data_IF_221291904138
#
_entry.id   IF_221291904138
#
_cell.length_a   1.000
_cell.length_b   1.000
_cell.length_c   1.000
_cell.angle_alpha   90.00
_cell.angle_beta   90.00
_cell.angle_gamma   90.00
#
_symmetry.space_group_name_H-M   'P 1'
#
loop_
_entity.id
_entity.type
_entity.pdbx_description
1 polymer ?
#
# COMPACT_ATOMS: atom_id res chain seq x y z
N UNK A 1 25.77 -12.02 12.89
CA UNK A 1 24.10 -11.44 12.37
C UNK A 1 23.16 -12.47 12.95
N UNK A 2 22.01 -12.47 13.66
CA UNK A 2 21.11 -13.46 13.49
C UNK A 2 20.38 -14.22 12.46
N UNK A 3 20.29 -15.37 12.48
CA UNK A 3 19.71 -15.69 11.17
C UNK A 3 18.19 -15.34 10.73
N UNK A 4 17.75 -14.66 9.37
CA UNK A 4 16.76 -14.20 9.35
C UNK A 4 15.85 -15.38 8.86
N UNK A 5 14.99 -15.09 9.27
CA UNK A 5 14.24 -16.59 9.11
C UNK A 5 13.17 -15.50 8.05
N UNK A 6 13.28 -15.62 6.42
CA UNK A 6 13.08 -14.78 5.22
C UNK A 6 11.81 -15.40 4.79
N UNK A 7 11.39 -16.50 5.15
CA UNK A 7 9.90 -16.97 4.67
C UNK A 7 8.86 -16.15 5.69
N UNK A 8 9.29 -16.36 7.02
CA UNK A 8 8.38 -15.89 8.14
C UNK A 8 7.98 -14.39 8.00
N UNK A 9 9.33 -13.20 7.77
CA UNK A 9 9.87 -11.65 7.17
C UNK A 9 8.68 -11.42 6.39
N UNK A 10 8.43 -12.37 5.27
CA UNK A 10 8.15 -12.35 3.82
C UNK A 10 6.70 -12.23 4.03
N UNK A 11 6.02 -13.46 5.17
CA UNK A 11 4.94 -13.59 5.04
C UNK A 11 4.39 -12.58 5.73
N UNK A 12 4.92 -11.78 6.78
CA UNK A 12 4.44 -10.29 7.57
C UNK A 12 4.12 -9.71 6.49
N UNK A 13 5.48 -9.27 5.73
CA UNK A 13 5.56 -8.16 5.26
C UNK A 13 4.09 -8.51 4.02
N UNK A 14 3.52 -9.34 3.30
CA UNK A 14 2.88 -9.79 2.16
C UNK A 14 1.20 -9.17 3.32
N UNK A 15 1.27 -9.80 4.53
CA UNK A 15 -0.29 -9.22 5.21
C UNK A 15 0.02 -8.17 5.36
N UNK A 16 1.00 -7.13 5.47
CA UNK A 16 1.03 -5.97 5.42
C UNK A 16 0.25 -5.14 4.09
N UNK A 17 0.94 -5.99 3.02
CA UNK A 17 0.60 -5.52 1.54
C UNK A 17 -0.73 -5.56 1.43
N UNK A 18 -2.04 -6.78 1.86
CA UNK A 18 -2.75 -7.55 1.87
C UNK A 18 -3.91 -6.64 2.79
N UNK A 19 -3.24 -6.23 3.76
CA UNK A 19 -4.42 -5.38 4.35
C UNK A 19 -4.15 -3.56 4.79
N UNK A 20 -3.48 -3.31 3.47
CA UNK A 20 -3.23 -2.10 2.70
C UNK A 20 -4.72 -1.68 2.01
N UNK A 21 -5.18 -3.17 0.83
CA UNK A 21 -6.50 -2.76 1.13
C UNK A 21 -7.44 -3.18 1.92
N UNK A 22 -7.45 -4.56 2.47
CA UNK A 22 -8.01 -4.75 3.42
C UNK A 22 -8.88 -4.08 4.72
N UNK A 23 -8.22 -2.88 5.29
CA UNK A 23 -8.78 -2.25 6.13
C UNK A 23 -9.93 -1.27 5.69
N UNK A 24 -9.98 -1.08 4.80
CA UNK A 24 -11.03 -0.43 4.09
C UNK A 24 -12.18 -1.60 3.71
N UNK A 25 -12.43 -2.73 3.75
CA UNK A 25 -13.68 -3.52 4.25
C UNK A 25 -14.57 -3.29 5.89
N UNK A 26 -13.96 -2.80 6.63
CA UNK A 26 -14.57 -2.53 7.88
C UNK A 26 -14.29 -1.43 8.37
N UNK A 27 -13.65 -0.42 7.11
CA UNK A 27 -12.90 1.00 7.65
C UNK A 27 -12.19 0.74 9.39
N UNK A 28 -11.20 -0.05 9.56
CA UNK A 28 -10.57 -0.05 10.42
C UNK A 28 -9.21 0.67 10.31
N UNK A 29 -9.55 1.49 11.09
CA UNK A 29 -8.74 3.10 11.17
C UNK A 29 -7.47 2.09 12.17
N UNK A 30 -7.47 1.85 12.86
CA UNK A 30 -6.01 1.04 13.86
C UNK A 30 -5.11 0.22 12.98
N UNK A 31 -5.86 -0.41 11.80
CA UNK A 31 -5.30 -1.60 11.27
C UNK A 31 -4.59 -0.72 10.02
N UNK A 32 -5.33 0.50 9.57
CA UNK A 32 -4.82 1.55 9.02
C UNK A 32 -3.42 1.84 9.50
N UNK A 33 -3.35 2.48 10.48
CA UNK A 33 -2.25 3.38 11.21
C UNK A 33 -0.95 2.25 11.15
N UNK A 34 -1.66 1.13 11.23
CA UNK A 34 -0.61 0.21 11.84
C UNK A 34 0.74 -0.38 10.56
N UNK A 35 0.22 0.00 9.62
CA UNK A 35 1.05 -0.14 7.94
C UNK A 35 2.07 0.97 8.01
N UNK A 36 1.87 2.11 8.12
CA UNK A 36 2.58 3.39 8.03
C UNK A 36 3.85 3.83 8.85
N UNK A 37 4.81 3.83 8.38
CA UNK A 37 5.91 4.70 8.90
C UNK A 37 5.08 6.16 8.94
N UNK A 38 5.18 6.82 10.49
CA UNK A 38 3.89 7.98 10.59
C UNK A 38 5.33 8.76 10.70
N UNK A 39 5.82 9.37 9.55
CA UNK A 39 7.05 10.47 9.60
C UNK A 39 6.65 11.49 8.43
N UNK A 40 7.40 12.82 9.00
CA UNK A 40 7.35 13.93 7.77
C UNK A 40 7.65 13.73 6.57
N UNK A 41 8.85 12.77 5.92
CA UNK A 41 9.23 12.02 4.73
C UNK A 41 8.95 10.86 4.29
N UNK A 42 7.61 10.70 4.74
CA UNK A 42 6.79 9.80 4.20
C UNK A 42 5.96 10.10 3.04
N UNK A 43 6.49 9.27 1.76
CA UNK A 43 5.63 9.97 0.71
C UNK A 43 4.91 8.61 -0.44
N UNK A 44 3.73 9.30 -1.19
CA UNK A 44 3.35 8.21 -1.91
C UNK A 44 2.55 8.43 -3.08
N UNK A 45 2.72 8.02 -4.30
CA UNK A 45 1.86 8.59 -5.49
C UNK A 45 0.67 7.38 -5.77
N UNK A 46 -0.64 7.89 -5.70
CA UNK A 46 -2.03 7.34 -6.06
C UNK A 46 -1.77 7.38 -6.92
N UNK A 47 -2.46 6.15 -8.23
CA UNK A 47 -2.83 6.72 -9.68
C UNK A 47 -3.57 7.99 -10.25
N UNK A 48 -3.87 9.26 -9.38
CA UNK A 48 -4.48 9.93 -10.20
C UNK A 48 -3.23 11.27 -9.71
N UNK A 49 -3.25 12.23 -10.54
CA UNK A 49 -2.59 13.25 -10.34
C UNK A 49 -2.82 14.57 -9.20
N UNK A 50 -3.93 14.05 -8.32
CA UNK A 50 -4.42 14.96 -7.29
C UNK A 50 -3.66 14.38 -6.09
N UNK A 51 -3.55 13.24 -5.88
CA UNK A 51 -2.99 12.26 -4.73
C UNK A 51 -1.58 11.75 -4.73
N UNK A 52 -1.13 13.12 -4.24
CA UNK A 52 0.36 12.61 -3.93
C UNK A 52 0.59 13.29 -2.55
N UNK A 53 0.73 12.45 -1.50
CA UNK A 53 1.13 12.13 -0.19
C UNK A 53 2.23 12.53 0.56
N UNK A 54 2.82 13.50 0.88
CA UNK A 54 4.34 13.69 1.73
C UNK A 54 3.80 13.94 3.28
N UNK A 55 4.36 13.32 4.10
CA UNK A 55 4.46 13.16 5.18
C UNK A 55 2.97 12.33 5.88
N UNK A 56 2.91 11.89 7.30
CA UNK A 56 1.93 10.86 7.94
C UNK A 56 0.92 12.06 7.84
N UNK A 57 0.90 13.39 8.22
CA UNK A 57 -0.05 14.31 8.61
C UNK A 57 -1.49 14.23 7.33
N UNK A 58 -0.48 14.35 6.32
CA UNK A 58 -1.61 14.45 4.76
C UNK A 58 -2.08 13.24 4.76
N UNK A 59 -1.47 11.98 4.76
CA UNK A 59 -1.54 10.78 4.99
C UNK A 59 -3.65 10.23 5.70
N UNK A 60 -2.80 10.80 6.79
CA UNK A 60 -4.24 10.83 8.00
C UNK A 60 -5.75 11.85 7.68
N UNK A 61 -5.05 13.18 6.90
CA UNK A 61 -6.09 13.89 5.89
C UNK A 61 -6.82 12.65 5.06
N UNK A 62 -5.94 12.11 4.57
CA UNK A 62 -6.93 11.71 3.04
C UNK A 62 -7.33 10.03 3.80
N UNK A 63 -7.09 9.69 5.10
CA UNK A 63 -7.72 8.42 5.55
C UNK A 63 -9.17 9.09 6.54
N UNK A 64 -8.84 10.42 6.55
CA UNK A 64 -10.46 11.15 7.35
C UNK A 64 -11.42 11.13 5.94
N UNK A 65 -11.07 10.94 4.65
CA UNK A 65 -11.89 11.04 3.40
C UNK A 65 -12.51 9.25 3.21
N UNK A 66 -11.19 8.30 3.22
CA UNK A 66 -11.61 7.33 2.98
C UNK A 66 -12.25 6.84 3.95
N UNK A 67 -12.73 7.30 5.23
CA UNK A 67 -13.31 6.57 6.35
C UNK A 67 -14.88 6.87 5.85
N UNK A 68 -15.32 7.72 5.10
CA UNK A 68 -16.69 8.12 4.36
C UNK A 68 -17.30 6.57 4.35
N UNK A 69 -18.58 6.69 4.99
CA UNK A 69 -19.58 5.17 4.67
C UNK A 69 -19.93 5.09 3.15
N UNK A 70 -19.52 6.09 2.20
CA UNK A 70 -20.14 6.46 0.92
C UNK A 70 -18.82 5.63 0.13
N UNK A 71 -17.33 5.86 0.69
CA UNK A 71 -16.59 5.46 -0.12
C UNK A 71 -16.37 3.89 0.30
N UNK A 72 -17.12 2.91 -0.55
CA UNK A 72 -16.74 1.42 -0.43
C UNK A 72 -16.30 0.41 -1.54
N UNK A 73 -15.36 -0.02 -0.72
CA UNK A 73 -14.42 -0.81 -0.94
C UNK A 73 -15.42 -2.17 -2.22
N UNK A 74 -14.64 -2.20 -3.32
CA UNK A 74 -15.11 -3.61 -3.89
C UNK A 74 -14.10 -4.68 -3.68
N UNK A 75 -13.68 -5.50 -4.58
CA UNK A 75 -12.57 -6.13 -5.12
C UNK A 75 -11.42 -5.68 -4.62
N UNK A 76 -10.05 -6.07 -4.46
CA UNK A 76 -8.72 -5.60 -4.69
C UNK A 76 -8.22 -7.41 -5.01
N UNK A 77 -7.16 -7.32 -5.79
CA UNK A 77 -6.65 -8.34 -6.20
C UNK A 77 -4.87 -7.94 -6.20
N UNK A 78 -4.22 -8.47 -5.41
CA UNK A 78 -2.49 -8.76 -5.86
C UNK A 78 -1.78 -9.82 -6.70
N UNK A 79 -1.19 -9.39 -7.74
CA UNK A 79 -1.05 -10.81 -8.71
C UNK A 79 0.66 -10.22 -8.56
N UNK A 80 1.26 -11.27 -8.50
CA UNK A 80 2.83 -11.28 -9.44
C UNK A 80 3.32 -10.62 -8.40
N UNK A 81 3.28 -10.58 -6.92
CA UNK A 81 3.93 -9.96 -5.61
C UNK A 81 5.48 -10.17 -5.52
N UNK A 82 6.44 -9.72 -5.54
CA UNK A 82 7.69 -10.06 -5.29
C UNK A 82 8.11 -9.10 -4.07
N UNK A 83 8.94 -9.66 -3.21
CA UNK A 83 9.30 -9.34 -2.04
C UNK A 83 11.03 -9.27 -2.06
N UNK A 84 11.56 -8.33 -1.66
CA UNK A 84 12.68 -8.62 -1.52
C UNK A 84 13.35 -7.92 -0.47
N UNK A 85 14.00 -8.44 0.56
CA UNK A 85 14.64 -8.17 1.97
C UNK A 85 16.20 -7.75 1.88
N UNK A 86 16.74 -6.56 2.44
CA UNK A 86 17.75 -6.67 2.67
C UNK A 86 18.95 -7.15 3.26
N UNK A 87 20.33 -6.88 2.99
CA UNK A 87 21.17 -7.78 4.32
C UNK A 87 21.04 -7.75 5.08
N UNK A 88 21.02 -6.50 5.65
CA UNK A 88 20.58 -6.33 7.33
C UNK A 88 19.54 -6.51 8.07
N UNK A 89 18.64 -7.25 6.86
CA UNK A 89 17.27 -7.06 7.32
C UNK A 89 15.89 -6.48 7.99
N UNK A 90 16.50 -5.22 7.86
CA UNK A 90 15.68 -4.10 8.19
C UNK A 90 15.22 -3.01 6.95
N UNK A 91 15.15 -3.67 5.43
CA UNK A 91 14.65 -2.49 4.67
C UNK A 91 13.94 -4.03 3.68
N UNK A 92 12.91 -3.70 3.13
CA UNK A 92 12.52 -4.67 2.24
C UNK A 92 11.73 -3.73 0.60
N UNK A 93 12.22 -3.97 0.02
CA UNK A 93 11.10 -3.40 -1.33
C UNK A 93 10.35 -4.12 -1.67
N UNK A 94 9.08 -4.12 -2.63
CA UNK A 94 8.38 -5.08 -3.13
C UNK A 94 7.59 -4.45 -4.42
N UNK A 95 6.88 -5.19 -5.43
CA UNK A 95 6.51 -5.26 -6.50
C UNK A 95 5.09 -5.76 -6.75
N UNK A 96 4.71 -5.20 -7.69
CA UNK A 96 3.11 -6.41 -7.67
C UNK A 96 2.15 -5.56 -8.86
N UNK A 97 1.60 -6.53 -9.26
CA UNK A 97 0.37 -6.04 -9.94
C UNK A 97 -0.85 -5.89 -9.47
N UNK A 98 -2.16 -4.97 -9.52
CA UNK A 98 -3.08 -4.80 -8.41
C UNK A 98 -4.04 -4.20 -9.36
N UNK A 99 -5.11 -4.62 -9.21
CA UNK A 99 -6.60 -4.85 -9.94
C UNK A 99 -7.61 -4.18 -8.40
N UNK A 100 -7.89 -3.04 -8.64
CA UNK A 100 -8.89 -2.47 -7.60
C UNK A 100 -10.01 -1.96 -8.28
N UNK A 101 -10.99 -1.87 -7.45
CA UNK A 101 -12.67 -1.32 -7.45
C UNK A 101 -13.17 -1.09 -6.64
N UNK A 102 -14.27 0.01 -6.53
CA UNK A 102 -14.61 0.39 -5.38
C UNK A 102 -16.38 1.15 -5.79
N UNK A 103 -16.77 1.70 -5.43
CA UNK A 103 -18.01 3.08 -5.05
C UNK A 103 -17.67 3.98 -4.19
N UNK A 104 -17.60 5.30 -4.91
CA UNK A 104 -18.07 6.66 -3.80
C UNK A 104 -19.15 7.47 -4.76
N UNK A 105 -20.25 7.56 -3.73
CA UNK A 105 -21.64 8.13 -3.70
C UNK A 105 -22.43 7.42 -4.78
N UNK A 106 -22.20 6.32 -5.06
CA UNK A 106 -22.64 5.08 -5.59
C UNK A 106 -22.11 5.24 -7.67
N UNK A 107 -20.85 5.49 -7.42
CA UNK A 107 -20.01 5.69 -8.74
C UNK A 107 -19.14 4.99 -8.75
N UNK A 108 -18.86 3.99 -9.42
CA UNK A 108 -18.12 2.57 -9.75
C UNK A 108 -16.49 3.57 -10.73
N UNK A 109 -15.99 2.94 -9.73
CA UNK A 109 -14.39 3.12 -10.13
C UNK A 109 -13.59 1.65 -10.19
N UNK A 110 -12.86 1.90 -11.66
CA UNK A 110 -12.26 0.48 -11.39
C UNK A 110 -10.67 0.59 -11.73
N UNK A 111 -9.71 0.03 -11.16
CA UNK A 111 -8.01 -0.30 -11.74
C UNK A 111 -7.60 -1.05 -11.86
N UNK A 112 -6.81 -1.21 -13.09
CA UNK A 112 -6.63 -2.00 -13.74
C UNK A 112 -5.20 -2.59 -14.06
N UNK A 113 -4.76 -3.65 -14.23
CA UNK A 113 -2.81 -3.62 -14.08
C UNK A 113 -2.42 -2.48 -13.35
N UNK A 114 -2.77 -1.66 -12.45
CA UNK A 114 -1.54 -0.98 -11.58
C UNK A 114 -0.21 -1.34 -11.76
N UNK A 115 0.61 -0.69 -11.22
CA UNK A 115 1.82 -1.19 -11.03
C UNK A 115 2.00 -0.59 -9.58
N UNK A 116 2.62 -1.71 -8.63
CA UNK A 116 2.24 -1.15 -7.44
C UNK A 116 3.68 -1.33 -6.84
N UNK A 117 4.73 -0.09 -6.37
CA UNK A 117 5.80 -0.72 -5.75
C UNK A 117 5.89 -0.02 -4.36
N UNK A 118 6.96 -0.39 -3.30
CA UNK A 118 7.34 0.66 -2.53
C UNK A 118 8.33 -0.05 -1.53
N UNK A 119 8.89 0.51 -0.50
CA UNK A 119 9.85 0.30 0.33
C UNK A 119 9.30 -0.23 1.95
N UNK A 120 9.41 -0.83 2.61
CA UNK A 120 9.15 -0.73 3.77
C UNK A 120 10.65 -1.11 4.62
N UNK A 121 10.51 -0.46 6.33
CA UNK A 121 11.31 -0.32 7.25
C UNK A 121 10.76 -1.05 8.73
N UNK A 122 11.89 -1.94 8.91
CA UNK A 122 11.56 -3.01 9.84
C UNK A 122 11.74 -1.42 11.36
N UNK A 123 10.89 -1.77 11.97
CA UNK A 123 10.71 -0.35 13.01
C UNK A 123 10.24 -1.23 14.73
N UNK A 124 11.42 -1.30 15.56
CA UNK A 124 10.57 -2.28 16.59
C UNK A 124 10.01 -3.40 16.69
N UNK A 125 10.68 -3.58 15.72
CA UNK A 125 10.21 -5.74 15.41
C UNK A 125 9.16 -5.52 14.40
N UNK A 126 8.71 -4.64 13.69
CA UNK A 126 7.64 -4.70 12.76
C UNK A 126 7.55 -4.03 11.51
N UNK A 127 7.49 -4.33 10.72
CA UNK A 127 7.60 -3.65 9.11
C UNK A 127 6.11 -2.61 9.16
N UNK A 128 7.14 -1.69 8.44
CA UNK A 128 5.70 -0.47 8.00
C UNK A 128 6.07 0.08 6.84
N UNK A 129 5.79 0.63 6.14
CA UNK A 129 5.65 1.19 4.73
C UNK A 129 6.16 2.91 4.56
N UNK A 130 7.21 2.63 4.00
CA UNK A 130 8.16 4.20 4.22
C UNK A 130 7.61 4.79 2.74
N UNK A 131 7.93 4.67 1.99
CA UNK A 131 7.15 5.28 0.91
C UNK A 131 6.50 4.16 -0.43
N UNK A 132 5.51 4.36 -1.15
CA UNK A 132 5.03 3.33 -1.97
C UNK A 132 4.75 4.42 -3.55
N UNK A 133 4.53 3.57 -4.92
CA UNK A 133 4.10 4.35 -5.46
C UNK A 133 3.08 3.60 -6.54
N UNK A 134 1.92 3.82 -6.93
CA UNK A 134 1.11 3.09 -7.94
C UNK A 134 0.76 3.76 -9.15
N UNK A 135 0.52 3.26 -10.36
CA UNK A 135 0.33 3.97 -11.26
C UNK A 135 -0.15 3.01 -12.13
N UNK A 136 -0.99 3.55 -12.97
CA UNK A 136 -1.70 2.90 -14.35
C UNK A 136 -0.56 2.27 -15.15
N UNK A 137 -1.16 0.95 -15.85
CA UNK A 137 -0.78 0.98 -17.04
C UNK A 137 -0.56 1.91 -18.29
N UNK A 138 -0.03 2.05 -19.08
CA UNK A 138 -0.98 3.04 -20.42
C UNK A 138 -0.22 2.56 -21.76
N UNK A 139 -0.60 1.39 -21.81
CA UNK A 139 -0.59 0.75 -22.99
C UNK A 139 -0.62 1.70 -24.79
N UNK A 140 -0.99 2.64 -24.26
CA UNK A 140 -1.02 3.49 -25.69
C UNK A 140 0.20 4.11 -26.13
N UNK A 141 1.61 3.86 -25.09
CA UNK A 141 3.11 4.47 -25.48
C UNK A 141 3.22 2.61 -26.18
N UNK A 142 2.80 1.59 -25.81
CA UNK A 142 3.30 0.33 -26.13
C UNK A 142 3.59 0.66 -27.84
N UNK A 143 4.09 -0.56 -27.91
CA UNK A 143 5.08 -0.37 -30.01
C UNK A 143 4.78 -1.77 -30.14
#
# INVERSE_FOLDING_TARGET
MPDLDEKKEKREIAKILHDFFGWALTKDRALFESIFAKEDDFFAFYPDSKTTIVGWKLLEKALNRWMDPQDKPGRADIRDLRIVISRTGEVAWFSAVVDDEGEYYDKHWSLRDARWTGVLEKRDGSWKIRQHHMSEANDRISK
#
